data_IF_690015944048
#
_entry.id   IF_690015944048
#
_cell.length_a   1.000
_cell.length_b   1.000
_cell.length_c   1.000
_cell.angle_alpha   90.00
_cell.angle_beta   90.00
_cell.angle_gamma   90.00
#
_symmetry.space_group_name_H-M   'P 1'
#
loop_
_entity.id
_entity.type
_entity.pdbx_description
1 polymer ?
#
# COMPACT_ATOMS: atom_id res chain seq x y z
N UNK A 1 -1.82 2.57 -20.54
CA UNK A 1 -2.43 1.12 -20.70
C UNK A 1 -3.14 0.55 -19.71
N UNK A 2 -3.87 -0.65 -20.31
CA UNK A 2 -4.62 -0.77 -18.27
C UNK A 2 -4.02 -1.55 -17.84
N UNK A 3 -4.02 -1.77 -16.64
CA UNK A 3 -3.65 -2.68 -15.35
C UNK A 3 -4.20 -3.81 -15.35
N UNK A 4 -3.10 -4.92 -15.41
CA UNK A 4 -4.00 -6.25 -15.12
C UNK A 4 -5.08 -6.43 -14.28
N UNK A 5 -5.38 -7.21 -13.88
CA UNK A 5 -5.82 -7.22 -12.52
C UNK A 5 -6.04 -9.07 -12.66
N UNK A 6 -5.51 -9.70 -11.54
CA UNK A 6 -5.14 -11.25 -10.81
C UNK A 6 -6.45 -11.64 -10.57
N UNK A 7 -6.71 -12.88 -10.46
CA UNK A 7 -7.39 -13.45 -9.57
C UNK A 7 -6.17 -14.36 -8.84
N UNK A 8 -6.44 -15.65 -7.70
CA UNK A 8 -5.78 -16.08 -7.14
C UNK A 8 -4.81 -16.52 -8.01
N UNK A 9 -5.61 -17.32 -8.31
CA UNK A 9 -5.19 -18.52 -9.78
C UNK A 9 -3.80 -18.23 -10.76
N UNK A 10 -4.31 -17.00 -10.98
CA UNK A 10 -3.20 -16.05 -12.02
C UNK A 10 -2.52 -15.62 -11.25
N UNK A 11 -2.22 -15.32 -10.30
CA UNK A 11 -0.94 -14.73 -9.33
C UNK A 11 -0.39 -15.82 -8.93
N UNK A 12 -0.52 -16.85 -9.01
CA UNK A 12 -0.01 -17.86 -8.32
C UNK A 12 0.92 -19.04 -9.67
N UNK A 13 -0.16 -18.67 -11.04
CA UNK A 13 0.80 -18.72 -12.37
C UNK A 13 1.84 -18.54 -12.46
N UNK A 14 1.89 -16.80 -12.18
CA UNK A 14 2.66 -16.01 -12.64
C UNK A 14 4.04 -16.08 -11.84
N UNK A 15 3.69 -16.41 -10.70
CA UNK A 15 4.74 -16.82 -9.63
C UNK A 15 5.93 -17.41 -9.72
N UNK A 16 5.01 -19.26 -10.11
CA UNK A 16 5.43 -20.62 -10.59
C UNK A 16 6.08 -20.61 -11.56
N UNK A 17 5.97 -19.42 -13.13
CA UNK A 17 6.48 -18.69 -14.26
C UNK A 17 7.63 -18.16 -14.21
N UNK A 18 8.15 -17.35 -13.11
CA UNK A 18 8.79 -15.89 -12.89
C UNK A 18 9.92 -17.40 -12.20
N UNK A 19 9.30 -18.28 -10.78
CA UNK A 19 10.31 -19.30 -10.40
C UNK A 19 11.11 -20.56 -11.46
N UNK A 20 9.97 -20.66 -12.45
CA UNK A 20 10.52 -21.98 -13.37
C UNK A 20 12.08 -21.43 -14.13
N UNK A 21 11.28 -20.25 -14.47
CA UNK A 21 12.34 -19.16 -15.62
C UNK A 21 13.71 -18.06 -15.07
N UNK A 22 13.86 -18.39 -13.77
CA UNK A 22 14.48 -17.84 -13.14
C UNK A 22 14.63 -16.50 -13.57
N UNK A 23 13.20 -15.53 -13.77
CA UNK A 23 13.13 -14.35 -13.92
C UNK A 23 12.71 -13.68 -12.88
N UNK A 24 13.53 -12.63 -12.35
CA UNK A 24 12.94 -11.43 -11.70
C UNK A 24 11.45 -10.51 -11.40
N UNK A 25 10.74 -11.00 -10.22
CA UNK A 25 9.60 -10.73 -10.04
C UNK A 25 9.42 -9.96 -8.78
N UNK A 26 8.74 -8.97 -8.69
CA UNK A 26 8.71 -8.22 -7.28
C UNK A 26 7.13 -8.17 -6.59
N UNK A 27 6.49 -8.58 -5.77
CA UNK A 27 5.37 -8.68 -5.52
C UNK A 27 5.34 -7.87 -4.15
N UNK A 28 4.11 -6.68 -3.79
CA UNK A 28 4.12 -6.68 -2.39
C UNK A 28 2.55 -6.74 -2.26
N UNK A 29 2.13 -6.58 -1.33
CA UNK A 29 1.15 -5.70 -0.42
C UNK A 29 0.68 -4.34 0.21
N UNK A 30 -0.10 -3.63 -0.76
CA UNK A 30 -0.47 -2.68 0.30
C UNK A 30 -1.51 -2.77 1.00
N UNK A 31 -1.79 -2.67 2.16
CA UNK A 31 -2.81 -2.47 2.88
C UNK A 31 -3.04 -1.29 3.18
N UNK A 32 -4.08 -0.83 4.15
CA UNK A 32 -4.88 0.16 4.62
C UNK A 32 -3.59 0.97 5.17
N UNK A 33 -2.72 0.22 6.48
CA UNK A 33 -1.71 0.95 7.34
C UNK A 33 -0.48 1.34 6.38
N UNK A 34 -0.37 0.74 5.01
CA UNK A 34 0.63 0.72 4.32
C UNK A 34 0.16 2.23 2.95
N UNK A 35 -0.89 2.00 3.24
CA UNK A 35 -1.20 3.20 2.33
C UNK A 35 -1.35 4.45 3.35
N UNK A 36 -1.80 4.62 4.18
CA UNK A 36 -1.85 5.52 5.66
C UNK A 36 -0.52 6.21 5.39
N UNK A 37 0.87 5.10 5.53
CA UNK A 37 2.19 5.43 5.65
C UNK A 37 2.41 6.53 4.11
N UNK A 38 1.86 5.68 2.61
CA UNK A 38 2.28 6.83 1.71
C UNK A 38 1.72 7.70 1.44
N UNK A 39 0.33 7.80 1.79
CA UNK A 39 -0.06 9.03 1.99
C UNK A 39 -0.23 10.15 2.95
N UNK A 40 0.64 9.81 4.13
CA UNK A 40 0.20 10.67 5.21
C UNK A 40 0.66 12.03 5.28
N UNK A 41 0.78 12.94 4.16
CA UNK A 41 1.11 14.12 3.83
C UNK A 41 -0.42 14.98 3.35
N UNK A 42 -0.85 13.89 2.46
CA UNK A 42 -2.12 14.45 1.85
C UNK A 42 -3.85 14.24 2.14
N UNK A 43 -3.59 12.99 3.81
CA UNK A 43 -4.46 13.59 4.29
C UNK A 43 -5.72 14.76 4.60
N UNK A 44 -4.58 15.89 4.60
CA UNK A 44 -5.14 17.31 4.86
C UNK A 44 -5.14 17.85 3.64
N UNK A 45 -4.75 17.85 2.84
CA UNK A 45 -4.92 18.68 1.49
C UNK A 45 -5.83 18.00 0.62
N UNK A 46 -6.05 16.34 0.43
CA UNK A 46 -6.56 15.75 -0.84
C UNK A 46 -8.04 15.73 -0.26
N UNK A 47 -9.41 15.98 -0.98
CA UNK A 47 -10.66 16.10 -0.80
C UNK A 47 -11.33 14.77 -0.03
N UNK A 48 -10.55 14.09 -0.61
CA UNK A 48 -11.14 12.04 -0.15
C UNK A 48 -10.13 11.78 0.39
N UNK A 49 -8.93 11.82 0.01
CA UNK A 49 -8.40 11.57 1.83
C UNK A 49 -8.94 12.22 2.91
N UNK A 50 -9.53 13.54 3.12
CA UNK A 50 -9.90 14.35 4.53
C UNK A 50 -11.08 13.13 4.86
N UNK A 51 -11.90 12.81 4.41
CA UNK A 51 -12.94 11.22 4.96
C UNK A 51 -12.11 11.09 5.60
N UNK A 52 -11.29 10.33 5.32
CA UNK A 52 -10.46 9.38 5.64
C UNK A 52 -9.34 10.17 7.21
N UNK A 53 -9.72 10.96 7.84
CA UNK A 53 -8.90 11.09 8.60
C UNK A 53 -9.00 10.72 9.97
N UNK A 54 -10.11 10.06 10.00
CA UNK A 54 -9.78 8.79 11.63
C UNK A 54 -9.08 7.85 11.21
N UNK A 55 -8.67 7.35 10.06
CA UNK A 55 -7.78 6.01 9.88
C UNK A 55 -6.32 6.55 10.17
N UNK A 56 -5.79 7.84 9.71
CA UNK A 56 -4.51 8.08 9.62
C UNK A 56 -4.60 8.35 11.33
N UNK A 57 -5.53 9.26 11.81
CA UNK A 57 -5.27 9.83 13.52
C UNK A 57 -5.46 8.26 14.53
N UNK A 58 -6.09 7.18 14.13
CA UNK A 58 -5.55 6.08 14.42
C UNK A 58 -4.33 5.61 14.62
N UNK A 59 -4.43 5.23 13.31
CA UNK A 59 -2.84 4.54 12.70
C UNK A 59 -1.91 5.47 14.04
N UNK A 60 -1.85 6.40 13.72
CA UNK A 60 -0.45 7.50 14.35
C UNK A 60 -1.32 7.35 15.95
N UNK A 61 -2.18 7.44 16.62
CA UNK A 61 -2.06 7.31 17.48
C UNK A 61 -1.05 6.05 18.17
N UNK A 62 -1.93 4.51 17.37
CA UNK A 62 -1.13 3.08 17.84
C UNK A 62 0.00 3.30 17.67
N UNK A 63 0.91 3.69 16.61
CA UNK A 63 2.08 3.41 16.11
C UNK A 63 2.94 4.47 17.33
N UNK A 64 2.34 5.53 17.37
CA UNK A 64 2.99 6.60 18.65
C UNK A 64 3.00 5.94 19.91
N UNK A 65 2.24 5.08 20.33
CA UNK A 65 2.77 4.74 21.59
C UNK A 65 3.24 4.09 22.45
N UNK A 66 4.77 3.84 21.87
CA UNK A 66 5.95 3.22 22.07
C UNK A 66 5.76 1.82 22.14
N UNK A 67 4.61 0.80 21.76
CA UNK A 67 4.58 -0.49 21.79
C UNK A 67 5.75 -0.98 21.00
N UNK A 68 6.95 -1.78 21.43
CA UNK A 68 7.94 -2.50 20.97
C UNK A 68 7.76 -4.09 20.00
N UNK A 69 7.01 -4.43 20.92
CA UNK A 69 6.47 -6.28 20.35
C UNK A 69 4.94 -6.28 20.44
N UNK A 70 4.65 -7.60 19.29
CA UNK A 70 3.17 -7.90 19.80
C UNK A 70 2.63 -6.56 18.96
N UNK A 71 0.70 -7.60 19.44
CA UNK A 71 0.21 -6.95 17.75
C UNK A 71 -0.62 -5.34 17.68
N UNK A 72 -0.12 -4.75 18.71
CA UNK A 72 -0.18 -3.40 18.49
C UNK A 72 1.38 -2.25 17.96
N UNK A 73 2.38 -3.30 17.85
CA UNK A 73 3.51 -2.90 17.80
C UNK A 73 3.51 -2.53 16.00
N UNK A 74 3.69 -1.24 16.01
CA UNK A 74 3.64 -1.26 14.37
C UNK A 74 4.91 -0.95 13.54
N UNK A 75 5.91 -0.94 13.85
CA UNK A 75 7.04 -0.84 13.94
C UNK A 75 7.36 0.71 13.25
N UNK A 76 7.14 1.51 12.85
CA UNK A 76 7.03 2.70 12.39
C UNK A 76 6.34 4.02 13.02
N UNK A 77 6.49 5.31 13.31
CA UNK A 77 5.94 6.16 13.87
C UNK A 77 5.18 7.21 13.04
N UNK A 78 4.48 7.93 13.19
CA UNK A 78 3.64 9.15 12.03
C UNK A 78 4.04 10.63 12.95
N UNK A 79 3.66 11.66 12.12
CA UNK A 79 4.47 11.20 10.78
C UNK A 79 5.89 10.71 10.32
N UNK A 80 6.03 10.30 9.66
CA UNK A 80 7.44 9.79 9.06
C UNK A 80 7.96 9.43 7.48
N UNK A 81 8.53 11.03 7.23
CA UNK A 81 8.85 11.40 6.05
C UNK A 81 9.80 10.44 5.33
N UNK A 82 10.57 9.66 5.67
CA UNK A 82 11.48 8.23 5.51
C UNK A 82 10.70 7.38 5.00
N UNK A 83 9.96 6.67 5.95
CA UNK A 83 8.99 5.38 5.76
C UNK A 83 8.29 5.76 4.57
N UNK A 84 7.79 7.04 3.99
CA UNK A 84 6.79 7.62 3.14
C UNK A 84 7.82 7.39 1.75
N UNK A 85 8.45 7.95 1.99
CA UNK A 85 9.54 7.91 0.64
C UNK A 85 10.15 6.61 0.44
N UNK A 86 10.76 5.83 0.87
CA UNK A 86 11.27 4.41 1.07
C UNK A 86 10.07 3.54 0.77
N UNK A 87 8.68 3.71 1.17
CA UNK A 87 7.18 3.05 0.76
C UNK A 87 7.17 3.37 -0.90
N UNK A 88 6.97 4.41 -1.18
CA UNK A 88 6.88 5.22 -2.85
C UNK A 88 8.09 4.54 -3.40
N UNK A 89 8.87 4.40 -3.09
CA UNK A 89 10.22 3.77 -3.89
C UNK A 89 9.48 2.38 -3.98
N UNK A 90 9.35 1.56 -3.24
CA UNK A 90 9.37 -0.02 -3.53
C UNK A 90 7.64 0.01 -4.44
N UNK A 91 6.42 0.83 -3.75
CA UNK A 91 5.45 0.58 -4.58
C UNK A 91 5.66 0.81 -6.03
N UNK A 92 6.12 2.12 -6.77
CA UNK A 92 6.68 1.99 -8.01
C UNK A 92 7.33 1.17 -8.80
N UNK A 93 8.22 0.59 -7.88
CA UNK A 93 8.86 -0.38 -8.61
C UNK A 93 8.82 -1.56 -8.72
N UNK A 94 7.78 -2.22 -7.70
CA UNK A 94 6.80 -3.10 -7.91
C UNK A 94 6.43 -3.24 -9.23
N UNK A 95 6.22 -4.83 -9.89
CA UNK A 95 5.57 -5.17 -10.70
C UNK A 95 4.25 -5.76 -10.59
N UNK A 96 4.44 -6.80 -9.13
CA UNK A 96 2.53 -6.83 -9.01
C UNK A 96 2.10 -6.51 -7.67
N UNK A 97 1.15 -5.07 -7.66
CA UNK A 97 0.89 -4.65 -6.33
C UNK A 97 -1.03 -5.82 -5.82
N UNK A 98 -0.67 -6.18 -4.74
CA UNK A 98 -1.71 -6.43 -4.21
C UNK A 98 -2.15 -5.88 -3.03
N UNK A 99 -3.67 -5.28 -3.34
CA UNK A 99 -4.48 -4.63 -2.28
C UNK A 99 -6.01 -5.19 -2.23
N UNK A 100 -6.42 -4.13 -0.95
CA UNK A 100 -8.07 -5.00 -0.61
C UNK A 100 -8.80 -3.79 -1.77
N UNK A 101 -9.67 -4.78 -2.73
CA UNK A 101 -10.57 -4.68 -3.61
C UNK A 101 -11.88 -4.83 -3.11
N UNK A 102 -12.23 -5.16 -2.26
CA UNK A 102 -13.34 -5.76 -1.72
C UNK A 102 -14.05 -4.47 -0.50
N UNK A 103 -12.80 -4.08 0.21
CA UNK A 103 -13.11 -3.58 1.57
C UNK A 103 -13.11 -2.02 1.05
N UNK A 104 -14.41 -1.24 0.62
CA UNK A 104 -14.55 0.40 0.32
C UNK A 104 -13.66 1.51 0.64
N UNK A 105 -13.59 1.08 1.83
CA UNK A 105 -12.14 2.32 2.05
C UNK A 105 -10.89 2.17 2.30
N UNK A 106 -10.47 0.72 2.44
CA UNK A 106 -9.15 0.77 2.04
C UNK A 106 -8.87 0.50 0.53
N UNK A 107 -9.91 0.22 0.10
CA UNK A 107 -9.75 0.22 -1.77
C UNK A 107 -9.67 1.91 -1.77
N UNK A 108 -10.59 3.12 -1.78
CA UNK A 108 -10.44 4.29 -1.83
C UNK A 108 -9.21 4.90 -1.40
N UNK A 109 -8.94 4.33 -0.41
CA UNK A 109 -7.77 5.26 0.08
C UNK A 109 -6.49 5.15 -0.81
N UNK A 110 -6.50 3.43 -0.88
CA UNK A 110 -4.90 3.29 -1.99
C UNK A 110 -5.02 3.57 -3.43
N UNK A 111 -5.78 3.62 -3.90
CA UNK A 111 -6.48 4.27 -5.42
C UNK A 111 -6.20 5.75 -5.39
N UNK A 112 -6.47 6.13 -4.17
CA UNK A 112 -6.67 7.97 -4.48
C UNK A 112 -5.05 8.01 -4.05
N UNK A 113 -4.40 7.19 -2.94
CA UNK A 113 -2.96 7.47 -3.20
C UNK A 113 -2.02 7.03 -4.21
N UNK A 114 -2.44 6.05 -5.10
CA UNK A 114 -2.06 5.45 -6.10
C UNK A 114 -2.32 6.22 -7.45
N UNK A 115 -3.31 7.29 -7.64
CA UNK A 115 -3.55 8.21 -8.32
C UNK A 115 -2.67 9.68 -8.15
N UNK A 116 -2.38 10.34 -7.14
CA UNK A 116 -1.78 11.32 -6.71
C UNK A 116 -0.24 11.50 -6.57
N UNK A 117 0.25 9.91 -6.88
CA UNK A 117 1.42 9.73 -6.61
C UNK A 117 1.88 9.09 -8.12
N UNK A 118 1.35 9.00 -8.59
CA UNK A 118 1.27 8.19 -10.27
C UNK A 118 2.08 7.36 -10.57
N UNK A 119 1.34 6.01 -9.21
CA UNK A 119 1.59 4.99 -9.10
C UNK A 119 0.51 3.60 -10.22
N UNK A 120 1.33 3.61 -11.11
CA UNK A 120 0.75 2.62 -12.25
C UNK A 120 1.09 1.32 -12.35
N UNK A 121 0.54 0.28 -11.52
CA UNK A 121 1.70 -1.32 -11.23
C UNK A 121 1.08 -1.42 -13.03
N UNK A 122 1.70 -2.55 -13.42
CA UNK A 122 1.40 -3.52 -14.48
C UNK A 122 0.19 -4.40 -14.05
N UNK A 123 0.74 -4.82 -12.91
CA UNK A 123 -0.64 -5.89 -12.58
C UNK A 123 -0.81 -5.91 -11.15
N UNK A 124 -2.19 -5.87 -10.64
CA UNK A 124 -2.99 -6.07 -9.04
C UNK A 124 -3.90 -6.86 -9.09
N UNK A 125 -3.58 -7.38 -7.82
CA UNK A 125 -4.47 -8.09 -7.35
C UNK A 125 -5.09 -7.80 -5.93
#
# INVERSE_FOLDING_TARGET
MQTKQLGSSQLMDEILECLNNMQPSSIISVGQTEAVVIGQDMFNSDPVLQNFQTHLRREAKIANKGIKKGFYHRGVRFPNPQAQKEALEAVKAADIIGYNMLEPNARTITQRIFSLYSIQPNEIF
#
